data_IF_496414963297
#
_entry.id   IF_496414963297
#
_cell.length_a   1.000
_cell.length_b   1.000
_cell.length_c   1.000
_cell.angle_alpha   90.00
_cell.angle_beta   90.00
_cell.angle_gamma   90.00
#
_symmetry.space_group_name_H-M   'P 1'
#
loop_
_entity.id
_entity.type
_entity.pdbx_description
1 polymer ?
#
# COMPACT_ATOMS: atom_id res chain seq x y z
N UNK A 1 4.30 -4.62 14.63
CA UNK A 1 4.55 -3.51 13.69
C UNK A 1 5.90 -3.10 14.91
N UNK A 2 5.46 -2.28 15.99
CA UNK A 2 6.64 -2.11 17.27
C UNK A 2 7.54 -3.01 17.68
N UNK A 3 7.21 -4.50 17.88
CA UNK A 3 7.99 -5.54 18.33
C UNK A 3 8.92 -5.69 17.20
N UNK A 4 8.26 -5.95 16.36
CA UNK A 4 8.88 -6.23 14.73
C UNK A 4 10.20 -5.22 14.79
N UNK A 5 10.05 -4.35 14.82
CA UNK A 5 11.18 -3.24 15.06
C UNK A 5 11.68 -3.20 16.11
N UNK A 6 11.55 -3.13 17.21
CA UNK A 6 12.10 -3.23 18.30
C UNK A 6 13.37 -4.94 18.05
N UNK A 7 12.90 -5.38 17.39
CA UNK A 7 13.78 -6.70 17.05
C UNK A 7 15.00 -6.45 16.55
N UNK A 8 14.45 -5.43 15.38
CA UNK A 8 15.39 -4.97 14.05
C UNK A 8 16.77 -4.15 14.74
N UNK A 9 16.25 -3.30 15.30
CA UNK A 9 16.92 -1.74 16.43
C UNK A 9 17.20 -2.94 17.34
N UNK A 10 17.10 -3.75 18.04
CA UNK A 10 17.92 -4.10 19.07
C UNK A 10 17.26 -3.19 20.66
N UNK A 11 16.30 -2.47 20.29
CA UNK A 11 15.43 -1.71 21.32
C UNK A 11 14.00 -2.08 21.66
N UNK A 12 13.31 -1.62 22.43
CA UNK A 12 12.50 -0.93 22.92
C UNK A 12 11.89 0.21 22.12
N UNK A 13 10.65 0.49 21.84
CA UNK A 13 10.41 1.55 21.45
C UNK A 13 8.78 2.01 21.76
N UNK A 14 8.21 2.99 21.59
CA UNK A 14 7.17 3.72 21.82
C UNK A 14 5.93 2.81 21.27
N UNK A 15 4.71 2.70 21.33
CA UNK A 15 3.47 2.18 20.82
C UNK A 15 3.51 1.99 19.35
N UNK A 16 3.46 3.54 19.20
CA UNK A 16 3.02 3.63 17.37
C UNK A 16 4.09 5.04 17.18
N UNK A 17 5.31 4.07 16.69
CA UNK A 17 6.43 4.52 15.80
C UNK A 17 5.90 5.09 14.46
N UNK A 18 6.78 6.60 14.28
CA UNK A 18 6.59 7.16 12.57
C UNK A 18 7.58 6.62 12.03
N UNK A 19 7.12 6.22 10.61
CA UNK A 19 8.42 5.78 9.62
C UNK A 19 8.61 6.83 8.94
N UNK A 20 9.92 7.92 8.97
CA UNK A 20 10.05 8.79 8.24
C UNK A 20 10.95 8.30 6.83
N UNK A 21 10.55 7.89 5.71
CA UNK A 21 11.40 7.71 4.85
C UNK A 21 12.43 8.29 4.53
N UNK A 22 13.26 8.44 4.24
CA UNK A 22 14.62 9.36 3.39
C UNK A 22 15.21 8.37 1.95
N UNK A 23 16.78 9.02 1.62
CA UNK A 23 17.25 8.56 0.70
C UNK A 23 17.80 7.36 0.67
N UNK A 24 17.85 6.21 -0.15
CA UNK A 24 19.01 5.02 -0.19
C UNK A 24 18.43 4.15 0.89
N UNK A 25 16.83 4.20 0.99
CA UNK A 25 16.65 2.96 2.10
C UNK A 25 16.73 2.98 3.00
N UNK A 26 17.47 4.38 3.51
CA UNK A 26 17.08 5.05 5.16
C UNK A 26 15.83 5.27 5.74
N UNK A 27 15.32 4.78 6.98
CA UNK A 27 14.32 5.34 7.50
C UNK A 27 14.13 5.59 9.01
N UNK A 28 13.91 7.16 9.02
CA UNK A 28 14.57 7.53 10.23
C UNK A 28 12.87 7.30 11.39
N UNK A 29 13.55 6.37 12.86
CA UNK A 29 12.38 6.34 13.41
C UNK A 29 12.06 6.83 14.78
N UNK A 30 10.94 7.71 14.60
CA UNK A 30 10.63 9.03 15.55
C UNK A 30 9.54 8.02 16.37
N UNK A 31 9.61 8.22 17.82
CA UNK A 31 8.60 8.43 18.98
C UNK A 31 8.21 9.79 19.68
N UNK A 32 6.56 10.07 18.83
CA UNK A 32 6.28 11.48 18.90
C UNK A 32 7.17 12.96 18.24
N UNK A 33 7.50 13.37 18.90
CA UNK A 33 8.53 14.68 18.44
C UNK A 33 10.18 14.41 18.35
N UNK A 34 10.17 12.99 18.94
CA UNK A 34 12.11 12.50 18.98
C UNK A 34 12.12 11.71 17.85
N UNK A 35 13.10 11.77 17.18
CA UNK A 35 14.21 10.89 16.24
C UNK A 35 14.96 10.00 17.38
N UNK A 36 14.67 8.69 17.51
CA UNK A 36 15.36 7.84 17.71
C UNK A 36 15.85 6.69 17.18
N UNK A 37 15.70 6.14 16.62
CA UNK A 37 16.16 5.21 15.48
C UNK A 37 16.37 5.55 14.09
N UNK A 38 16.96 4.77 13.39
CA UNK A 38 17.14 4.98 12.06
C UNK A 38 16.86 3.28 11.60
N UNK A 39 16.23 3.13 10.74
CA UNK A 39 16.22 1.63 9.94
C UNK A 39 16.80 2.06 8.28
N UNK A 40 17.44 0.91 8.42
CA UNK A 40 17.74 0.67 7.20
C UNK A 40 17.10 -0.41 6.33
N UNK A 41 16.47 -0.31 4.97
CA UNK A 41 16.10 -1.36 4.60
C UNK A 41 16.50 -1.10 2.99
N UNK A 42 16.88 -2.47 2.87
CA UNK A 42 17.99 -2.78 1.39
C UNK A 42 16.24 -2.80 0.45
N UNK A 43 17.14 -2.82 -0.65
CA UNK A 43 15.36 -2.59 -2.05
C UNK A 43 15.22 -4.00 -1.90
N UNK A 44 16.87 -4.91 -2.01
CA UNK A 44 16.89 -6.66 -2.45
C UNK A 44 17.05 -7.38 -0.77
N UNK A 45 16.55 -8.49 -0.93
CA UNK A 45 17.16 -9.29 0.18
C UNK A 45 15.91 -9.45 1.39
N UNK A 46 16.48 -9.82 2.44
CA UNK A 46 15.83 -10.29 3.64
C UNK A 46 16.11 -10.19 4.90
N UNK A 47 17.28 -8.95 5.24
CA UNK A 47 18.01 -8.71 6.46
C UNK A 47 17.95 -6.72 6.32
N UNK A 48 16.64 -6.54 6.84
CA UNK A 48 16.68 -4.91 7.57
C UNK A 48 17.47 -4.59 8.59
N UNK A 49 18.34 -3.97 8.75
CA UNK A 49 18.83 -3.44 9.96
C UNK A 49 18.60 -1.93 10.60
N UNK A 50 18.52 -2.12 12.13
CA UNK A 50 18.31 -0.55 12.90
C UNK A 50 19.70 -0.18 13.69
N UNK A 51 19.19 0.85 14.42
CA UNK A 51 20.26 1.03 15.22
C UNK A 51 19.51 2.44 16.07
N UNK A 52 19.69 2.40 17.24
CA UNK A 52 19.15 3.64 18.22
C UNK A 52 20.14 4.86 17.86
N UNK A 53 19.53 5.97 17.86
CA UNK A 53 20.29 7.20 17.52
C UNK A 53 19.98 8.31 18.20
N UNK A 54 18.36 8.30 19.18
CA UNK A 54 18.42 9.07 20.47
C UNK A 54 17.99 8.37 21.54
N UNK A 55 17.60 9.09 22.44
CA UNK A 55 16.84 9.05 23.40
C UNK A 55 15.44 7.98 23.60
N UNK A 56 15.73 6.80 23.93
CA UNK A 56 14.09 6.21 24.54
C UNK A 56 13.21 6.84 24.95
N UNK A 57 12.21 6.49 24.48
CA UNK A 57 11.04 7.30 25.44
C UNK A 57 10.72 6.07 26.46
N UNK A 58 10.17 6.36 27.52
CA UNK A 58 9.65 5.33 28.59
C UNK A 58 8.58 5.03 28.02
N UNK A 59 8.30 3.63 28.20
CA UNK A 59 6.76 2.45 27.79
C UNK A 59 5.68 3.29 27.50
N UNK A 60 4.76 2.82 26.79
CA UNK A 60 3.33 3.37 26.26
C UNK A 60 3.34 5.05 25.76
N UNK A 61 4.61 5.61 25.55
CA UNK A 61 4.31 7.11 24.86
C UNK A 61 3.50 6.61 23.32
N UNK A 62 2.49 7.79 23.01
CA UNK A 62 2.27 7.57 21.64
C UNK A 62 1.20 6.56 21.57
N UNK A 63 0.21 7.08 21.92
CA UNK A 63 -1.14 6.51 21.95
C UNK A 63 -1.81 6.45 20.91
N UNK A 64 -2.49 5.88 20.02
CA UNK A 64 -3.13 6.40 18.35
C UNK A 64 -3.76 7.27 18.84
N UNK A 65 -5.09 7.25 19.68
CA UNK A 65 -5.70 8.77 20.18
C UNK A 65 -5.39 10.02 20.46
N UNK A 66 -3.92 9.71 21.19
CA UNK A 66 -3.19 11.05 21.43
C UNK A 66 -2.69 11.59 19.86
N UNK A 67 -2.10 10.56 19.04
CA UNK A 67 -1.65 10.90 17.67
C UNK A 67 -2.55 11.08 16.86
N UNK A 68 -3.73 11.29 16.74
CA UNK A 68 -4.89 11.78 16.23
C UNK A 68 -5.58 12.41 16.56
N UNK A 69 -5.44 13.09 17.87
CA UNK A 69 -6.01 14.61 18.19
C UNK A 69 -4.66 15.29 17.63
N UNK A 70 -3.90 15.15 18.29
CA UNK A 70 -2.50 15.94 17.86
C UNK A 70 -2.51 16.26 16.32
N UNK A 71 -2.52 15.27 15.30
CA UNK A 71 -3.50 15.70 14.05
C UNK A 71 -4.38 16.31 13.63
N UNK A 72 -5.60 16.63 14.50
CA UNK A 72 -6.90 16.63 14.35
C UNK A 72 -7.15 17.57 12.99
N UNK A 73 -6.27 18.70 13.51
CA UNK A 73 -6.32 20.06 12.69
C UNK A 73 -6.42 19.81 10.83
N UNK A 74 -5.01 19.26 10.97
CA UNK A 74 -4.66 19.11 9.23
C UNK A 74 -5.33 17.80 8.85
N UNK A 75 -5.93 16.75 9.12
CA UNK A 75 -6.50 16.02 8.87
C UNK A 75 -7.67 16.73 8.43
N UNK A 76 -8.53 17.42 9.50
CA UNK A 76 -9.75 18.05 8.92
C UNK A 76 -9.80 18.87 7.74
N UNK A 77 -8.57 19.46 7.82
CA UNK A 77 -8.07 20.17 6.40
C UNK A 77 -7.93 19.55 5.29
N UNK A 78 -7.67 18.59 5.52
CA UNK A 78 -7.48 17.73 3.93
C UNK A 78 -9.03 16.82 3.42
N UNK A 79 -9.14 16.47 4.61
CA UNK A 79 -10.33 16.47 4.68
C UNK A 79 -11.71 16.96 3.87
N UNK A 80 -11.50 18.12 4.31
CA UNK A 80 -12.42 19.26 3.77
C UNK A 80 -12.22 19.35 2.20
N UNK A 81 -10.94 19.54 2.27
CA UNK A 81 -10.16 19.90 0.53
C UNK A 81 -10.50 19.27 -0.05
N UNK A 82 -10.40 17.53 0.27
CA UNK A 82 -10.86 16.38 -0.94
C UNK A 82 -12.16 16.19 -1.00
N UNK A 83 -12.95 16.60 0.02
CA UNK A 83 -14.22 16.34 0.05
C UNK A 83 -15.23 17.83 -1.01
N UNK A 84 -14.41 19.26 -0.87
CA UNK A 84 -14.76 20.15 -1.45
C UNK A 84 -14.19 19.89 -3.20
N UNK A 85 -13.60 18.97 -3.33
CA UNK A 85 -13.16 19.12 -4.84
C UNK A 85 -13.90 17.53 -5.30
N UNK A 86 -14.71 16.61 -4.36
CA UNK A 86 -15.51 15.91 -4.90
C UNK A 86 -16.08 16.32 -5.25
N UNK A 87 -17.12 17.50 -4.79
CA UNK A 87 -18.37 18.24 -4.22
C UNK A 87 -18.60 18.64 -6.00
N UNK A 88 -17.61 19.62 -6.69
CA UNK A 88 -17.37 19.87 -7.68
C UNK A 88 -18.02 19.24 -9.04
N UNK A 89 -18.13 17.63 -8.66
CA UNK A 89 -18.79 16.76 -9.69
C UNK A 89 -20.06 16.14 -9.34
N UNK A 90 -20.60 16.69 -8.40
CA UNK A 90 -21.56 15.88 -7.51
C UNK A 90 -23.04 16.06 -8.65
N UNK A 91 -22.83 17.24 -8.76
CA UNK A 91 -24.07 17.38 -10.18
C UNK A 91 -23.61 16.90 -11.56
N UNK A 92 -22.92 16.94 -11.90
CA UNK A 92 -22.06 16.26 -13.13
C UNK A 92 -22.60 14.32 -13.16
N UNK A 93 -22.05 13.53 -12.37
CA UNK A 93 -21.71 12.44 -11.63
C UNK A 93 -23.13 11.44 -11.52
N UNK A 94 -23.40 10.96 -12.46
CA UNK A 94 -24.79 9.87 -12.50
C UNK A 94 -24.62 8.43 -11.63
N UNK A 95 -22.97 8.25 -12.02
CA UNK A 95 -22.82 6.95 -11.33
C UNK A 95 -21.00 7.29 -10.31
N UNK A 96 -21.13 7.13 -9.64
CA UNK A 96 -19.68 7.19 -8.79
C UNK A 96 -19.00 5.43 -8.18
N UNK A 97 -18.24 5.49 -9.04
CA UNK A 97 -17.27 4.21 -8.94
C UNK A 97 -15.47 4.23 -8.15
N UNK A 98 -16.10 3.65 -7.19
CA UNK A 98 -14.89 3.82 -6.13
C UNK A 98 -13.92 1.81 -6.70
N UNK A 99 -13.09 2.16 -7.26
CA UNK A 99 -12.17 0.75 -7.37
C UNK A 99 -11.35 0.94 -5.88
N UNK A 100 -12.07 0.15 -4.71
CA UNK A 100 -10.91 -0.38 -3.32
C UNK A 100 -10.66 -1.52 -3.48
N UNK A 101 -9.30 -2.02 -3.12
CA UNK A 101 -8.02 -2.92 -2.79
C UNK A 101 -8.20 -3.55 -1.73
N UNK A 102 -8.96 -2.56 -0.73
CA UNK A 102 -8.64 -2.96 0.59
C UNK A 102 -7.05 -2.17 1.27
N UNK A 103 -6.26 -1.98 0.52
CA UNK A 103 -5.36 -0.72 0.91
C UNK A 103 -5.63 0.73 1.50
N UNK A 104 -4.92 1.59 2.66
CA UNK A 104 -5.14 2.44 3.23
C UNK A 104 -5.88 3.92 2.47
N UNK A 105 -4.99 3.29 0.92
CA UNK A 105 -5.26 4.91 0.20
C UNK A 105 -6.59 4.64 -0.70
N UNK A 106 -6.98 3.39 -0.92
CA UNK A 106 -8.17 2.80 -1.42
C UNK A 106 -9.49 3.43 -0.73
N UNK A 107 -9.26 2.58 0.94
CA UNK A 107 -10.32 3.04 1.65
C UNK A 107 -10.61 4.52 1.99
N UNK A 108 -9.52 5.28 2.30
CA UNK A 108 -9.36 6.91 2.12
C UNK A 108 -10.48 7.47 0.73
N UNK A 109 -10.17 6.89 -0.23
CA UNK A 109 -10.74 7.51 -1.22
C UNK A 109 -12.63 7.26 -0.91
N UNK A 110 -12.49 5.88 -0.33
CA UNK A 110 -14.05 5.16 -0.67
C UNK A 110 -14.76 6.14 0.81
N UNK A 111 -14.39 5.78 1.68
CA UNK A 111 -14.98 7.22 2.82
C UNK A 111 -15.11 8.33 2.33
N UNK A 112 -14.42 9.06 1.85
CA UNK A 112 -14.62 10.78 1.06
C UNK A 112 -15.47 10.88 0.03
N UNK A 113 -15.88 9.66 -0.73
CA UNK A 113 -17.06 8.96 -1.61
C UNK A 113 -18.52 9.18 -0.99
N UNK A 114 -18.45 8.31 -0.02
CA UNK A 114 -19.77 7.89 0.81
C UNK A 114 -20.07 9.23 1.70
N UNK A 115 -19.08 10.17 2.13
CA UNK A 115 -19.56 11.41 2.57
C UNK A 115 -20.10 12.51 1.75
N UNK A 116 -19.47 12.50 0.67
CA UNK A 116 -19.97 13.27 -0.72
C UNK A 116 -21.14 13.19 -1.24
N UNK A 117 -21.35 11.73 -1.86
CA UNK A 117 -22.09 10.84 -2.45
C UNK A 117 -23.33 10.57 -2.50
N UNK A 118 -24.82 10.66 -2.78
CA UNK A 118 -25.77 9.52 -2.25
C UNK A 118 -24.74 8.27 -2.28
N UNK A 119 -25.51 7.29 -1.42
CA UNK A 119 -25.06 6.14 -1.49
C UNK A 119 -25.97 5.21 -2.67
N UNK A 120 -26.80 5.61 -3.38
CA UNK A 120 -27.55 5.03 -4.60
C UNK A 120 -26.54 5.09 -5.72
N UNK A 121 -26.38 6.08 -5.88
CA UNK A 121 -24.73 6.53 -7.05
C UNK A 121 -23.96 5.56 -6.71
N UNK A 122 -23.06 5.28 -5.46
CA UNK A 122 -21.90 4.75 -5.64
C UNK A 122 -21.79 3.08 -5.94
N UNK A 123 -21.07 2.74 -6.51
CA UNK A 123 -20.89 1.51 -6.51
C UNK A 123 -19.13 1.22 -6.29
N UNK A 124 -19.09 0.02 -5.23
CA UNK A 124 -17.68 0.09 -4.84
C UNK A 124 -17.02 -1.52 -5.59
N UNK A 125 -16.01 -1.33 -6.22
CA UNK A 125 -15.37 -2.39 -7.20
C UNK A 125 -14.10 -2.70 -6.88
N UNK A 126 -14.07 -3.82 -6.20
CA UNK A 126 -13.36 -4.75 -6.26
C UNK A 126 -12.25 -5.61 -7.25
N UNK A 127 -11.08 -5.83 -7.60
CA UNK A 127 -10.64 -6.44 -8.72
C UNK A 127 -9.17 -7.40 -7.48
N UNK A 128 -10.23 -9.02 -7.35
CA UNK A 128 -9.77 -9.81 -7.19
C UNK A 128 -8.42 -10.38 -7.99
N UNK A 129 -7.28 -10.73 -8.10
CA UNK A 129 -6.09 -11.04 -8.85
C UNK A 129 -6.00 -12.76 -8.47
N UNK A 130 -6.39 -13.18 -7.98
CA UNK A 130 -6.53 -14.66 -7.02
C UNK A 130 -4.81 -14.80 -6.32
N UNK A 131 -4.69 -13.96 -6.17
CA UNK A 131 -2.81 -13.84 -5.52
C UNK A 131 -3.08 -12.62 -4.34
N UNK A 132 -4.14 -12.52 -3.75
CA UNK A 132 -4.56 -11.27 -2.91
C UNK A 132 -4.32 -11.84 -1.15
N UNK A 133 -3.53 -11.08 -0.58
CA UNK A 133 -3.29 -11.74 0.64
C UNK A 133 -5.36 -12.31 1.73
N UNK A 134 -4.99 -13.32 1.96
CA UNK A 134 -5.78 -13.90 2.67
C UNK A 134 -6.56 -12.88 3.86
N UNK A 135 -5.82 -12.26 4.73
CA UNK A 135 -6.27 -11.07 5.32
C UNK A 135 -6.54 -9.92 4.89
N UNK A 136 -6.34 -9.22 3.59
CA UNK A 136 -6.97 -8.59 2.92
C UNK A 136 -8.19 -8.79 2.36
N UNK A 137 -8.77 -9.95 1.83
CA UNK A 137 -10.01 -10.43 1.25
C UNK A 137 -10.67 -10.36 2.93
N UNK A 138 -10.29 -10.97 3.73
CA UNK A 138 -11.38 -10.47 5.11
C UNK A 138 -11.61 -9.18 5.53
N UNK A 139 -10.42 -8.11 4.97
CA UNK A 139 -10.56 -7.18 5.78
C UNK A 139 -11.25 -5.89 4.94
N UNK A 140 -11.49 -6.68 3.13
CA UNK A 140 -12.46 -5.86 2.63
C UNK A 140 -14.06 -6.12 3.05
N UNK A 141 -13.85 -7.73 3.36
CA UNK A 141 -15.35 -8.28 3.56
C UNK A 141 -15.79 -7.98 4.85
N UNK A 142 -15.15 -7.91 6.17
CA UNK A 142 -15.14 -6.96 7.19
C UNK A 142 -16.06 -5.56 6.95
N UNK A 143 -14.83 -5.18 6.38
CA UNK A 143 -15.34 -3.47 6.64
C UNK A 143 -16.55 -3.01 5.63
N UNK A 144 -16.75 -3.97 4.30
CA UNK A 144 -17.65 -3.69 3.56
C UNK A 144 -19.17 -3.72 4.14
N UNK A 145 -19.16 -4.69 5.15
CA UNK A 145 -20.20 -5.03 6.24
C UNK A 145 -20.25 -3.85 6.98
N UNK A 146 -19.39 -3.22 7.72
CA UNK A 146 -19.39 -2.40 8.47
C UNK A 146 -19.89 -0.80 7.74
N UNK A 147 -19.18 -0.62 6.33
CA UNK A 147 -19.62 0.09 5.62
C UNK A 147 -21.07 0.51 5.19
N UNK A 148 -21.41 -0.54 5.10
CA UNK A 148 -23.03 -0.72 4.78
C UNK A 148 -23.00 -0.61 3.01
N UNK A 149 -21.71 -1.16 2.68
CA UNK A 149 -21.44 -1.39 0.87
C UNK A 149 -21.72 -2.47 0.01
N UNK A 150 -22.24 -2.68 -1.02
CA UNK A 150 -22.02 -3.92 -1.84
C UNK A 150 -20.57 -3.78 -2.42
N UNK A 151 -19.88 -4.51 -2.55
CA UNK A 151 -18.80 -4.47 -3.23
C UNK A 151 -18.90 -5.68 -4.48
N UNK A 152 -19.12 -4.92 -5.58
CA UNK A 152 -19.01 -5.14 -6.81
C UNK A 152 -17.59 -6.08 -7.14
N UNK A 153 -16.96 -7.52 -7.25
CA UNK A 153 -16.04 -8.21 -7.33
C UNK A 153 -16.15 -8.67 -8.78
N UNK A 154 -14.66 -8.27 -9.43
CA UNK A 154 -14.24 -8.88 -10.64
C UNK A 154 -12.76 -9.26 -10.39
N UNK A 155 -12.65 -10.87 -11.56
CA UNK A 155 -11.48 -11.61 -11.44
C UNK A 155 -10.49 -10.77 -12.73
N UNK A 156 -9.42 -11.33 -12.09
CA UNK A 156 -8.08 -10.49 -12.87
C UNK A 156 -7.58 -11.96 -13.14
N UNK A 157 -7.77 -13.27 -12.60
CA UNK A 157 -6.79 -14.28 -12.97
C UNK A 157 -5.52 -14.08 -13.24
N UNK A 158 -4.70 -13.81 -12.14
CA UNK A 158 -3.02 -14.00 -12.36
C UNK A 158 -2.60 -15.06 -11.48
N UNK A 159 -3.45 -15.36 -10.80
CA UNK A 159 -2.82 -17.13 -10.40
C UNK A 159 -3.15 -17.75 -11.72
N UNK A 160 -4.36 -17.87 -12.36
CA UNK A 160 -4.63 -18.52 -13.59
C UNK A 160 -3.78 -18.13 -14.61
N UNK A 161 -2.99 -17.26 -14.95
CA UNK A 161 -1.83 -16.86 -15.38
C UNK A 161 -0.18 -17.58 -14.72
N UNK A 162 -0.49 -18.32 -13.61
CA UNK A 162 0.92 -18.84 -12.96
C UNK A 162 0.61 -20.36 -12.79
N UNK A 163 -0.51 -20.88 -12.85
CA UNK A 163 -1.20 -22.09 -12.71
C UNK A 163 -1.44 -22.56 -14.07
N UNK A 164 -2.26 -22.28 -14.57
CA UNK A 164 -3.14 -22.71 -15.79
C UNK A 164 -2.20 -22.32 -17.48
N UNK A 165 -1.67 -21.27 -17.97
CA UNK A 165 -1.24 -20.71 -18.78
C UNK A 165 0.35 -20.18 -19.11
N UNK A 166 0.90 -21.17 -17.90
CA UNK A 166 2.27 -21.11 -17.68
C UNK A 166 3.27 -19.93 -18.08
N UNK A 167 2.76 -18.74 -17.35
CA UNK A 167 2.92 -17.38 -17.07
C UNK A 167 4.34 -17.33 -16.26
N UNK A 168 5.89 -16.41 -16.36
CA UNK A 168 6.38 -16.50 -15.66
C UNK A 168 6.14 -15.18 -13.96
N UNK A 169 6.44 -15.97 -12.66
CA UNK A 169 6.72 -14.83 -11.99
C UNK A 169 6.78 -13.29 -12.14
N UNK A 170 5.94 -12.81 -11.93
CA UNK A 170 5.87 -11.60 -12.25
C UNK A 170 7.16 -10.83 -11.51
N UNK A 171 7.73 -10.07 -12.70
CA UNK A 171 9.31 -9.01 -11.97
C UNK A 171 9.34 -7.49 -12.25
N UNK A 172 10.14 -6.94 -12.26
CA UNK A 172 9.92 -5.21 -12.17
C UNK A 172 10.07 -4.99 -13.51
N UNK A 173 10.21 -5.50 -14.53
CA UNK A 173 10.68 -5.65 -16.25
C UNK A 173 9.24 -6.14 -16.70
N UNK A 174 8.70 -7.32 -15.99
CA UNK A 174 7.85 -8.39 -17.32
C UNK A 174 6.17 -7.92 -15.78
N UNK A 175 5.35 -6.93 -15.96
CA UNK A 175 4.34 -6.75 -15.31
C UNK A 175 3.44 -7.05 -15.90
N UNK A 176 2.92 -8.14 -16.25
CA UNK A 176 1.91 -8.51 -17.56
C UNK A 176 0.36 -8.75 -15.86
N UNK A 177 0.85 -8.95 -14.48
CA UNK A 177 0.03 -9.02 -13.89
C UNK A 177 -0.92 -7.59 -13.59
N UNK A 178 0.10 -6.36 -14.49
CA UNK A 178 -0.73 -5.21 -13.91
C UNK A 178 -1.92 -4.76 -15.21
N UNK A 179 -1.28 -5.69 -15.87
CA UNK A 179 -1.94 -5.32 -17.41
C UNK A 179 -3.34 -6.42 -16.83
N UNK A 180 -3.77 -7.29 -16.34
CA UNK A 180 -4.64 -7.94 -16.08
C UNK A 180 -5.74 -7.33 -14.88
N UNK A 181 -4.60 -6.96 -13.96
CA UNK A 181 -5.45 -5.74 -12.81
C UNK A 181 -6.21 -4.67 -13.24
N UNK A 182 -5.74 -3.51 -14.51
CA UNK A 182 -6.15 -2.59 -15.04
C UNK A 182 -7.23 -3.45 -15.92
N UNK A 183 -7.08 -4.16 -17.01
CA UNK A 183 -8.10 -4.51 -17.74
C UNK A 183 -9.10 -5.24 -16.36
N UNK A 184 -9.28 -5.79 -15.58
CA UNK A 184 -11.05 -6.20 -14.86
C UNK A 184 -11.36 -5.00 -14.20
N UNK A 185 -10.49 -4.00 -14.33
CA UNK A 185 -10.99 -2.84 -13.16
C UNK A 185 -11.68 -1.93 -14.36
N UNK A 186 -11.02 -2.00 -15.69
CA UNK A 186 -11.88 -1.17 -16.41
C UNK A 186 -13.20 -2.25 -17.15
N UNK A 187 -12.97 -3.18 -16.94
CA UNK A 187 -14.56 -4.00 -17.49
C UNK A 187 -15.14 -3.82 -16.23
N UNK A 188 -14.46 -3.72 -15.43
CA UNK A 188 -16.16 -3.79 -14.20
C UNK A 188 -16.50 -2.64 -14.16
N UNK A 189 -15.70 -1.15 -14.37
CA UNK A 189 -16.19 0.13 -14.77
C UNK A 189 -17.13 0.39 -15.76
N UNK A 190 -16.83 0.05 -17.00
CA UNK A 190 -17.83 -0.46 -18.28
C UNK A 190 -18.83 -1.19 -17.92
N UNK A 191 -19.42 -2.34 -16.96
CA UNK A 191 -20.25 -2.69 -16.85
C UNK A 191 -21.20 -2.03 -15.47
N UNK A 192 -20.41 -1.26 -14.72
CA UNK A 192 -21.41 -0.52 -13.73
C UNK A 192 -21.50 0.70 -14.17
N UNK A 193 -20.93 1.25 -15.33
CA UNK A 193 -21.45 2.68 -15.64
C UNK A 193 -22.67 2.77 -15.85
N UNK A 194 -23.50 3.96 -15.64
CA UNK A 194 -24.89 4.61 -16.03
C UNK A 194 -24.50 6.03 -15.98
N UNK A 195 -25.21 6.59 -17.54
CA UNK A 195 -24.48 7.74 -17.21
C UNK A 195 -23.46 8.56 -17.30
N UNK A 196 -22.79 9.88 -16.79
CA UNK A 196 -21.75 10.13 -16.56
C UNK A 196 -21.21 9.88 -15.14
N UNK A 197 -20.15 8.85 -15.42
CA UNK A 197 -19.12 8.54 -14.33
C UNK A 197 -17.90 8.76 -13.92
N UNK A 198 -18.16 9.12 -12.49
CA UNK A 198 -16.91 9.43 -11.97
C UNK A 198 -15.99 8.10 -10.96
N UNK A 199 -14.92 8.12 -11.68
CA UNK A 199 -13.77 7.48 -11.31
C UNK A 199 -12.93 7.89 -9.93
N UNK A 200 -13.39 7.61 -8.76
CA UNK A 200 -12.99 7.83 -7.15
C UNK A 200 -11.69 7.15 -7.12
N UNK A 201 -10.46 7.66 -7.25
CA UNK A 201 -9.51 6.56 -7.10
C UNK A 201 -8.37 6.83 -5.89
N UNK A 202 -7.68 6.05 -5.07
CA UNK A 202 -7.06 6.79 -3.79
C UNK A 202 -5.13 7.12 -4.44
N UNK A 203 -5.20 7.54 -5.47
CA UNK A 203 -3.88 8.00 -5.69
C UNK A 203 -2.70 9.22 -5.05
N UNK A 204 -1.70 9.01 -4.63
CA UNK A 204 -0.67 9.99 -4.03
C UNK A 204 0.00 10.42 -4.86
N UNK A 205 0.82 11.55 -4.63
CA UNK A 205 1.96 12.07 -5.03
C UNK A 205 3.12 11.29 -4.41
N UNK A 206 3.20 11.42 -3.11
CA UNK A 206 4.25 10.29 -2.55
C UNK A 206 4.31 9.13 -2.38
N UNK A 207 3.81 8.52 -3.63
CA UNK A 207 3.65 6.99 -3.75
C UNK A 207 4.70 6.93 -4.62
N UNK A 208 4.99 7.54 -5.85
CA UNK A 208 6.37 7.36 -6.83
C UNK A 208 6.28 8.68 -7.54
N UNK A 209 7.43 8.88 -8.21
CA UNK A 209 7.81 9.85 -9.40
C UNK A 209 6.50 10.09 -10.37
N UNK A 210 5.69 8.98 -10.60
CA UNK A 210 4.95 8.58 -11.67
C UNK A 210 3.76 8.79 -11.34
N UNK A 211 3.50 9.07 -10.07
CA UNK A 211 2.04 9.22 -8.85
C UNK A 211 1.94 10.90 -9.27
N UNK A 212 3.31 11.41 -8.97
CA UNK A 212 3.50 12.44 -8.17
C UNK A 212 3.08 13.55 -9.65
N UNK A 213 3.47 13.49 -10.74
CA UNK A 213 3.54 14.19 -12.29
C UNK A 213 1.99 14.13 -12.90
N UNK A 214 1.24 13.05 -12.37
CA UNK A 214 -0.13 12.41 -12.85
C UNK A 214 -1.01 13.67 -12.49
N UNK A 215 -1.95 14.20 -13.67
CA UNK A 215 -2.68 15.14 -13.15
C UNK A 215 -4.21 14.56 -11.75
N UNK A 216 -5.04 15.37 -10.55
CA UNK A 216 -5.63 14.84 -10.26
C UNK A 216 -6.84 14.66 -10.74
N UNK A 217 -6.89 15.34 -12.10
CA UNK A 217 -8.43 14.76 -12.76
C UNK A 217 -7.52 14.26 -13.95
N UNK A 218 -8.78 13.13 -14.63
CA UNK A 218 -8.24 12.12 -15.90
C UNK A 218 -9.58 12.41 -16.48
N UNK A 219 -9.52 12.63 -17.92
CA UNK A 219 -10.55 12.40 -18.73
C UNK A 219 -10.31 10.90 -19.38
N UNK A 220 -11.07 10.06 -19.29
CA UNK A 220 -11.02 8.57 -20.20
C UNK A 220 -11.54 8.36 -21.14
N UNK A 221 -13.02 9.58 -21.04
CA UNK A 221 -13.83 9.60 -22.59
C UNK A 221 -14.98 10.67 -22.04
N UNK A 222 -16.09 10.79 -22.94
CA UNK A 222 -16.46 11.85 -22.87
C UNK A 222 -17.34 11.82 -21.64
N UNK A 223 -17.81 10.79 -21.10
CA UNK A 223 -18.45 10.35 -19.71
C UNK A 223 -18.02 9.96 -19.07
N UNK A 224 -16.18 9.70 -18.67
CA UNK A 224 -16.06 8.98 -17.73
C UNK A 224 -14.71 9.89 -17.40
N UNK A 225 -14.68 10.05 -16.15
CA UNK A 225 -13.69 11.08 -15.60
C UNK A 225 -12.89 9.99 -14.15
N UNK A 226 -11.46 10.03 -14.02
CA UNK A 226 -10.83 9.63 -12.98
C UNK A 226 -10.57 10.83 -12.30
N UNK A 227 -10.49 10.89 -11.09
CA UNK A 227 -10.59 11.92 -10.02
C UNK A 227 -9.88 11.45 -8.89
N UNK A 228 -8.27 12.02 -8.43
CA UNK A 228 -7.77 11.37 -6.71
C UNK A 228 -7.47 12.36 -5.91
N UNK A 229 -8.63 12.09 -4.62
CA UNK A 229 -9.14 13.37 -3.47
C UNK A 229 -7.49 13.10 -2.89
N UNK A 230 -7.36 12.51 -2.58
CA UNK A 230 -6.15 12.39 -1.15
C UNK A 230 -4.75 12.80 -2.49
N UNK A 231 -4.78 13.42 -3.10
CA UNK A 231 -3.38 13.77 -4.21
C UNK A 231 -1.97 14.11 -3.09
N UNK A 232 -2.33 14.81 -2.48
CA UNK A 232 -1.35 15.37 -1.29
C UNK A 232 -1.37 14.87 0.24
N UNK A 233 -1.90 14.41 0.26
CA UNK A 233 -2.18 13.25 1.33
C UNK A 233 -0.89 12.22 1.95
N UNK A 234 0.02 12.23 2.92
CA UNK A 234 1.09 12.22 3.48
C UNK A 234 0.81 11.00 4.07
N UNK A 235 1.37 9.43 4.09
CA UNK A 235 0.56 7.95 4.24
C UNK A 235 0.12 7.82 5.67
N UNK A 236 0.57 8.87 6.25
CA UNK A 236 0.57 9.12 8.08
C UNK A 236 -0.86 9.43 7.94
N UNK A 237 -1.42 10.84 7.07
CA UNK A 237 -2.67 11.38 7.25
C UNK A 237 -3.45 10.40 6.90
N UNK A 238 -3.26 9.51 5.66
CA UNK A 238 -4.51 8.56 5.45
C UNK A 238 -4.54 7.65 6.57
N UNK A 239 -3.63 7.17 7.32
CA UNK A 239 -4.14 6.16 8.49
C UNK A 239 -4.75 7.05 9.63
N UNK A 240 -4.30 7.91 9.69
CA UNK A 240 -5.00 8.39 11.21
C UNK A 240 -6.44 8.76 10.70
N UNK A 241 -6.36 9.07 9.60
CA UNK A 241 -7.92 9.73 9.11
C UNK A 241 -9.04 8.49 8.88
N UNK A 242 -8.21 7.33 8.60
CA UNK A 242 -9.38 5.76 8.25
C UNK A 242 -9.45 5.69 10.25
N UNK A 243 -8.59 5.38 11.11
CA UNK A 243 -8.63 5.45 11.98
C UNK A 243 -9.52 6.50 13.06
N UNK A 244 -9.17 7.65 12.65
CA UNK A 244 -10.19 8.41 13.31
C UNK A 244 -11.87 8.41 12.84
N UNK A 245 -11.80 7.76 11.72
CA UNK A 245 -13.18 7.36 11.68
C UNK A 245 -13.83 6.43 11.81
N UNK A 246 -13.37 5.71 13.15
CA UNK A 246 -13.58 4.78 13.74
C UNK A 246 -13.01 3.23 13.08
N UNK A 247 -12.57 3.22 11.92
CA UNK A 247 -12.20 1.83 11.40
C UNK A 247 -10.71 1.45 11.66
N UNK A 248 -10.49 0.28 11.77
CA UNK A 248 -9.24 -0.77 11.47
C UNK A 248 -8.41 -0.21 10.38
N UNK A 249 -7.05 -0.06 9.86
CA UNK A 249 -5.96 -0.72 9.28
C UNK A 249 -6.04 -1.63 8.61
N UNK A 250 -6.26 -2.25 7.51
CA UNK A 250 -5.47 -3.80 6.86
C UNK A 250 -4.65 -4.15 7.69
N UNK A 251 -4.72 -5.29 8.42
CA UNK A 251 -3.92 -6.00 9.31
C UNK A 251 -2.69 -5.87 8.96
N UNK A 252 -2.26 -5.76 8.00
CA UNK A 252 -0.80 -5.98 7.26
C UNK A 252 -0.18 -4.71 7.81
N UNK A 253 -0.76 -3.74 7.32
CA UNK A 253 -0.01 -2.17 8.10
C UNK A 253 -0.02 -2.14 9.73
N UNK A 254 -0.40 -3.25 10.60
CA UNK A 254 -0.08 -2.86 12.11
C UNK A 254 0.90 -3.92 12.03
N UNK A 255 0.81 -5.15 10.76
CA UNK A 255 2.26 -6.05 10.64
C UNK A 255 3.60 -4.86 10.40
N UNK A 256 3.59 -4.15 9.69
CA UNK A 256 4.65 -3.16 9.29
C UNK A 256 4.61 -3.01 7.29
N UNK A 257 3.81 -3.60 6.90
CA UNK A 257 3.66 -3.04 5.68
C UNK A 257 3.67 -1.85 4.87
N UNK A 258 4.25 -1.36 4.46
CA UNK A 258 4.54 0.12 3.97
C UNK A 258 2.93 0.21 2.69
N UNK A 259 3.25 -0.40 1.94
CA UNK A 259 2.41 -1.20 0.84
C UNK A 259 1.47 -2.41 0.80
N UNK A 260 -0.01 -2.31 0.50
CA UNK A 260 -0.30 -3.74 0.17
C UNK A 260 -0.70 -3.74 -1.10
N UNK A 261 -0.49 -5.48 -1.55
CA UNK A 261 -0.97 -5.46 -3.15
C UNK A 261 -1.07 -6.86 -2.93
N UNK A 262 -0.41 -7.68 -4.15
CA UNK A 262 -0.51 -9.20 -4.00
C UNK A 262 0.30 -9.56 -3.02
N UNK A 263 0.48 -11.38 -2.82
CA UNK A 263 1.56 -11.65 -1.79
C UNK A 263 2.48 -12.65 -3.14
N UNK A 264 2.70 -11.97 -4.53
CA UNK A 264 3.49 -12.47 -5.37
C UNK A 264 3.85 -11.13 -5.83
N UNK A 265 4.04 -10.33 -5.39
CA UNK A 265 3.71 -8.50 -5.90
C UNK A 265 5.73 -8.68 -6.02
N UNK A 266 6.26 -8.40 -7.28
CA UNK A 266 7.26 -7.90 -7.65
C UNK A 266 7.51 -6.45 -6.38
N UNK A 267 7.04 -5.84 -6.64
CA UNK A 267 6.99 -4.53 -5.33
C UNK A 267 7.22 -4.97 -4.01
N UNK A 268 7.22 -6.13 -3.69
CA UNK A 268 7.14 -6.20 -1.85
C UNK A 268 8.81 -6.15 -1.98
N UNK A 269 9.42 -5.56 -1.27
CA UNK A 269 10.67 -5.21 -0.85
C UNK A 269 11.03 -5.62 0.27
N UNK A 270 12.54 -5.85 0.89
CA UNK A 270 13.23 -6.52 2.08
C UNK A 270 12.49 -6.35 2.69
N UNK A 271 11.83 -5.51 3.35
CA UNK A 271 11.12 -5.00 4.57
C UNK A 271 9.74 -6.13 4.50
N UNK A 272 8.80 -6.14 3.93
CA UNK A 272 8.19 -6.96 4.16
C UNK A 272 8.08 -8.25 3.59
N UNK A 273 9.23 -8.70 2.69
CA UNK A 273 9.48 -10.16 2.70
C UNK A 273 9.97 -10.50 3.57
N UNK A 274 10.73 -9.56 4.79
CA UNK A 274 11.18 -10.20 6.06
C UNK A 274 9.77 -10.27 6.76
N UNK A 275 8.61 -9.58 6.72
CA UNK A 275 7.85 -9.78 7.82
C UNK A 275 7.08 -11.27 6.80
N UNK A 276 6.60 -11.50 6.06
CA UNK A 276 5.88 -12.42 5.03
C UNK A 276 6.91 -13.51 5.26
N UNK A 277 8.09 -13.81 5.87
CA UNK A 277 9.04 -15.13 6.33
C UNK A 277 9.21 -15.15 7.74
N UNK A 278 9.11 -13.87 8.56
CA UNK A 278 9.51 -14.03 9.94
C UNK A 278 8.53 -14.40 10.51
N UNK A 279 7.14 -13.41 10.28
CA UNK A 279 5.89 -13.64 11.23
C UNK A 279 5.02 -14.61 11.06
N UNK A 280 4.89 -15.26 12.19
CA UNK A 280 4.46 -16.87 11.85
C UNK A 280 2.74 -16.81 11.52
N UNK A 281 2.36 -15.54 11.88
CA UNK A 281 0.78 -15.46 11.83
C UNK A 281 0.61 -14.92 10.14
N UNK A 282 1.59 -14.65 9.64
CA UNK A 282 1.40 -14.39 8.06
C UNK A 282 2.11 -15.68 7.59
N UNK A 283 3.34 -15.98 7.71
CA UNK A 283 3.77 -16.96 7.24
C UNK A 283 3.04 -18.39 6.85
N UNK A 284 2.67 -18.98 8.39
CA UNK A 284 1.67 -20.44 7.99
C UNK A 284 0.60 -19.98 7.36
N UNK A 285 -0.20 -18.95 7.42
CA UNK A 285 -1.09 -18.76 6.66
C UNK A 285 -0.56 -18.57 4.55
N UNK A 286 0.36 -17.91 4.40
CA UNK A 286 1.49 -18.09 3.06
C UNK A 286 1.45 -19.84 2.92
N UNK A 287 1.99 -19.96 3.65
CA UNK A 287 2.30 -21.43 2.93
C UNK A 287 1.35 -22.14 2.96
N UNK A 288 0.12 -21.89 3.09
CA UNK A 288 -0.85 -22.78 2.12
C UNK A 288 -0.76 -22.67 0.61
N UNK A 289 -1.04 -21.41 0.40
CA UNK A 289 -1.05 -20.98 -0.58
C UNK A 289 0.17 -20.95 -2.15
N UNK A 290 -0.13 -22.28 -2.71
CA UNK A 290 0.48 -22.83 -4.33
C UNK A 290 1.48 -21.68 -4.76
N UNK A 291 0.99 -20.55 -4.68
CA UNK A 291 2.27 -19.61 -5.44
C UNK A 291 3.27 -18.91 -4.74
N UNK A 292 3.18 -19.31 -2.96
CA UNK A 292 3.79 -18.32 -2.17
C UNK A 292 5.64 -19.28 -2.20
N UNK A 293 5.85 -20.87 -2.07
CA UNK A 293 6.87 -21.16 -2.34
C UNK A 293 7.50 -20.62 -3.64
N UNK A 294 6.99 -20.63 -4.35
CA UNK A 294 7.53 -20.32 -5.98
C UNK A 294 7.86 -18.85 -5.64
N UNK A 295 7.46 -17.94 -5.30
CA UNK A 295 7.49 -16.87 -5.54
C UNK A 295 8.43 -16.23 -4.19
N UNK A 296 8.70 -17.06 -3.27
CA UNK A 296 9.94 -17.00 -2.16
C UNK A 296 11.37 -17.15 -2.60
N UNK A 297 11.15 -18.52 -3.48
CA UNK A 297 12.70 -19.15 -4.11
C UNK A 297 12.82 -18.49 -5.18
N UNK A 298 11.75 -17.78 -6.02
CA UNK A 298 12.39 -17.04 -6.85
C UNK A 298 13.01 -15.70 -6.63
N UNK A 299 12.44 -15.16 -5.52
CA UNK A 299 13.04 -13.86 -4.83
C UNK A 299 14.48 -13.90 -3.67
N UNK A 300 14.17 -15.39 -3.10
CA UNK A 300 16.01 -15.91 -2.83
C UNK A 300 16.75 -16.13 -4.07
N UNK A 301 16.85 -16.55 -4.94
CA UNK A 301 17.68 -17.02 -6.32
C UNK A 301 17.91 -15.36 -7.32
N UNK A 302 16.91 -14.66 -7.00
CA UNK A 302 17.51 -13.18 -7.72
C UNK A 302 18.49 -12.20 -6.88
N UNK A 303 18.13 -12.31 -5.23
CA UNK A 303 19.26 -11.91 -4.30
C UNK A 303 20.51 -12.52 -4.11
N UNK A 304 20.68 -14.12 -4.41
CA UNK A 304 22.21 -14.52 -4.48
C UNK A 304 22.61 -13.84 -6.09
N UNK A 305 22.14 -14.19 -7.25
CA UNK A 305 22.78 -13.53 -8.25
C UNK A 305 23.31 -12.32 -8.28
N UNK A 306 22.25 -11.77 -7.90
CA UNK A 306 22.91 -10.21 -7.72
C UNK A 306 23.95 -9.98 -6.87
N UNK A 307 23.96 -10.82 -5.74
CA UNK A 307 25.28 -10.97 -4.60
C UNK A 307 26.39 -11.24 -5.71
N UNK A 308 26.09 -11.92 -6.51
CA UNK A 308 27.47 -12.33 -7.02
C UNK A 308 27.86 -11.59 -7.94
N UNK A 309 27.36 -11.11 -8.64
CA UNK A 309 27.29 -9.72 -9.74
C UNK A 309 28.45 -8.67 -9.06
N UNK A 310 27.35 -8.53 -7.53
CA UNK A 310 28.34 -7.29 -7.05
C UNK A 310 29.34 -7.44 -6.54
N UNK A 311 29.46 -8.53 -6.10
CA UNK A 311 31.22 -8.74 -5.86
C UNK A 311 31.78 -9.24 -7.36
N UNK A 312 31.36 -9.61 -8.24
CA UNK A 312 32.29 -9.47 -9.57
C UNK A 312 32.53 -8.35 -9.90
N UNK A 313 31.73 -7.25 -9.68
CA UNK A 313 31.53 -5.84 -10.38
C UNK A 313 32.88 -5.22 -9.04
N UNK A 314 32.61 -5.20 -7.65
CA UNK A 314 33.63 -5.11 -6.91
C UNK A 314 35.46 -5.65 -6.95
N UNK A 315 35.29 -6.72 -7.55
CA UNK A 315 36.65 -7.33 -7.93
C UNK A 315 37.80 -6.50 -8.89
N UNK A 316 36.41 -6.78 -10.05
CA UNK A 316 36.80 -6.00 -11.39
C UNK A 316 37.01 -4.44 -11.27
N UNK A 317 36.51 -3.63 -10.01
CA UNK A 317 36.51 -2.47 -9.65
C UNK A 317 38.17 -2.18 -8.99
N UNK A 318 38.57 -3.28 -8.24
CA UNK A 318 39.78 -2.92 -7.27
C UNK A 318 40.74 -3.15 -8.19
N UNK A 319 41.50 -3.74 -9.43
CA UNK A 319 42.83 -3.22 -9.95
C UNK A 319 43.02 -1.83 -11.30
N UNK A 320 41.70 -1.12 -11.08
CA UNK A 320 41.80 0.18 -11.52
C UNK A 320 41.46 1.54 -11.13
N UNK A 321 41.62 1.52 -9.42
CA UNK A 321 41.81 2.64 -8.73
C UNK A 321 41.05 3.96 -9.74
N UNK A 322 39.66 3.97 -10.14
CA UNK A 322 39.04 5.70 -10.70
C UNK A 322 37.71 5.10 -9.78
N UNK A 323 37.09 6.93 -9.55
CA UNK A 323 36.31 7.21 -8.86
C UNK A 323 36.30 7.06 -7.35
N UNK A 324 36.09 7.95 -6.31
CA UNK A 324 36.07 9.57 -6.77
C UNK A 324 34.69 9.93 -7.18
#
# INVERSE_FOLDING_TARGET
FSRTLATVIGAELCRNPLLVRRFGGVHDVYCGARRVAILEIPDEGFAPRGKVVGELPGEGCCSLESLIEANRGVINLYEEVSKSFLRSFAVWADTVIVPWSGGKDSTAALLLALEVFPRSRIRVLFSDTGVEFPCTLEYVEEVSKILGVEVHRVYAGVDRGLLEEGLPIPTHDNRWCTGRKIGSVMAGIARLSEGNTLVVTGDRDAESRRRSIRPPVRRVDDRTVIVTPIKMWSGAHVQLYILSKGLRLNPLYERGFYRIGCYICPALRSWELFIMTQDPSIALRLGKLPLYHRFIEHRMRVSTAKKGMDWEAQTVCDPLNICG
#
